data_IF_038009664598
#
_entry.id   IF_038009664598
#
_cell.length_a   1.000
_cell.length_b   1.000
_cell.length_c   1.000
_cell.angle_alpha   90.00
_cell.angle_beta   90.00
_cell.angle_gamma   90.00
#
_symmetry.space_group_name_H-M   'P 1'
#
loop_
_entity.id
_entity.type
_entity.pdbx_description
1 polymer ?
#
# COMPACT_ATOMS: atom_id res chain seq x y z
N UNK A 1 -8.35 10.91 -0.38
CA UNK A 1 -8.32 9.54 -1.09
C UNK A 1 -9.26 8.60 -0.74
N UNK A 2 -9.59 7.68 -0.86
CA UNK A 2 -11.11 6.96 -0.67
C UNK A 2 -11.14 5.78 -2.05
N UNK A 3 -10.90 4.07 -1.15
CA UNK A 3 -10.47 3.34 -2.35
C UNK A 3 -11.24 1.83 -1.76
N UNK A 4 -11.42 0.87 -2.10
CA UNK A 4 -11.99 -0.24 -1.63
C UNK A 4 -11.39 -1.08 -2.40
N UNK A 5 -11.13 -2.43 -1.67
CA UNK A 5 -10.82 -3.72 -2.51
C UNK A 5 -10.51 -4.58 -1.54
N UNK A 6 -10.46 -5.88 -2.12
CA UNK A 6 -10.42 -7.21 -1.99
C UNK A 6 -8.73 -7.21 -0.96
N UNK A 7 -8.96 -7.56 0.49
CA UNK A 7 -7.93 -7.63 1.27
C UNK A 7 -6.89 -8.81 0.43
N UNK A 8 -7.23 -9.84 -0.02
CA UNK A 8 -6.21 -10.44 -1.29
C UNK A 8 -5.50 -10.25 -1.97
N UNK A 9 -5.90 -8.96 -2.55
CA UNK A 9 -5.58 -7.97 -3.84
C UNK A 9 -4.49 -7.35 -3.36
N UNK A 10 -5.01 -6.51 -1.84
CA UNK A 10 -4.15 -5.96 -1.00
C UNK A 10 -3.09 -6.49 -0.81
N UNK A 11 -2.83 -7.80 -0.51
CA UNK A 11 -1.79 -8.27 0.74
C UNK A 11 -0.89 -8.67 -0.37
N UNK A 12 -1.15 -9.42 -1.47
CA UNK A 12 -0.68 -10.03 -2.73
C UNK A 12 0.24 -8.72 -3.21
N UNK A 13 0.22 -7.57 -3.40
CA UNK A 13 0.95 -6.35 -3.51
C UNK A 13 1.74 -5.41 -2.56
N UNK A 14 1.14 -5.53 -1.62
CA UNK A 14 1.90 -4.89 0.08
C UNK A 14 3.01 -6.05 0.15
N UNK A 15 2.69 -7.48 0.01
CA UNK A 15 3.54 -8.30 -0.09
C UNK A 15 5.01 -8.47 -1.06
N UNK A 16 4.98 -7.59 -2.04
CA UNK A 16 6.06 -7.35 -2.65
C UNK A 16 6.85 -6.51 -2.61
N UNK A 17 6.35 -4.79 -2.32
CA UNK A 17 6.33 -3.75 -2.62
C UNK A 17 7.20 -3.40 -0.86
N UNK A 18 6.79 -3.81 0.17
CA UNK A 18 6.99 -3.54 1.53
C UNK A 18 8.67 -4.59 1.78
N UNK A 19 8.86 -5.56 0.79
CA UNK A 19 9.92 -5.74 1.41
C UNK A 19 11.13 -5.26 0.86
N UNK A 20 11.04 -4.21 -0.10
CA UNK A 20 11.94 -3.51 -0.31
C UNK A 20 12.25 -2.50 1.15
N UNK A 21 11.69 -1.91 1.92
CA UNK A 21 11.65 -1.28 2.89
C UNK A 21 12.17 -1.92 3.94
N UNK A 22 13.16 -0.95 4.14
CA UNK A 22 14.24 -1.55 5.11
C UNK A 22 14.12 -1.21 6.53
N UNK A 23 13.97 -2.16 7.62
CA UNK A 23 13.65 -2.02 9.32
C UNK A 23 13.91 -1.17 9.87
N UNK A 24 15.25 -0.77 9.47
CA UNK A 24 16.28 -0.08 10.23
C UNK A 24 16.84 1.91 9.90
N UNK A 25 15.60 2.09 8.85
CA UNK A 25 16.03 3.21 8.25
C UNK A 25 15.67 4.37 9.03
N UNK A 26 16.98 5.61 9.25
CA UNK A 26 16.98 6.81 9.58
C UNK A 26 16.11 7.69 8.85
N UNK A 27 15.83 7.42 7.97
CA UNK A 27 14.85 8.63 7.11
C UNK A 27 13.64 8.46 7.12
N UNK A 28 12.50 8.99 8.31
CA UNK A 28 11.54 8.18 8.11
C UNK A 28 10.37 8.11 6.21
N UNK A 29 10.41 8.75 5.82
CA UNK A 29 9.88 8.42 4.54
C UNK A 29 10.00 7.51 3.54
N UNK A 30 11.29 6.99 4.01
CA UNK A 30 11.57 5.72 3.46
C UNK A 30 11.20 4.50 3.98
N UNK A 31 10.72 4.15 5.29
CA UNK A 31 10.00 3.30 5.89
C UNK A 31 8.42 3.25 5.39
N UNK A 32 7.59 3.97 4.48
CA UNK A 32 6.73 4.52 4.20
C UNK A 32 6.66 3.82 2.44
N UNK A 33 5.20 3.02 2.55
CA UNK A 33 4.97 2.87 0.71
C UNK A 33 4.00 4.15 0.66
N UNK A 34 4.30 4.44 -0.74
CA UNK A 34 3.21 5.31 -1.50
C UNK A 34 1.84 4.54 -1.64
N UNK A 35 0.86 5.06 -1.72
CA UNK A 35 -0.28 4.87 -2.23
C UNK A 35 -0.82 5.50 -3.18
N UNK A 36 -1.39 5.66 -4.05
CA UNK A 36 -1.90 6.40 -5.23
C UNK A 36 -3.28 5.65 -5.82
N UNK A 37 -3.59 6.87 -5.56
CA UNK A 37 -5.15 5.96 -6.35
C UNK A 37 -6.11 6.95 -7.63
N UNK A 38 -6.16 6.30 -8.36
CA UNK A 38 -6.37 6.89 -9.77
C UNK A 38 -7.33 5.69 -10.73
N UNK A 39 -8.21 6.61 -11.27
CA UNK A 39 -9.06 5.84 -12.03
C UNK A 39 -9.52 4.36 -11.39
N UNK A 40 -9.07 3.35 -11.65
CA UNK A 40 -9.95 1.90 -11.31
C UNK A 40 -8.43 1.50 -10.63
N UNK A 41 -7.88 1.95 -10.08
CA UNK A 41 -6.05 1.48 -9.48
C UNK A 41 -5.67 1.82 -8.67
N UNK A 42 -5.41 1.09 -7.58
CA UNK A 42 -4.72 1.42 -6.67
C UNK A 42 -3.14 0.88 -6.85
N UNK A 43 -2.00 2.17 -7.15
CA UNK A 43 -0.77 1.65 -7.21
C UNK A 43 0.27 2.04 -5.78
N UNK A 44 1.03 1.22 -5.38
CA UNK A 44 1.31 1.18 -4.68
C UNK A 44 3.03 1.36 -4.82
N UNK A 45 4.06 2.09 -4.41
CA UNK A 45 5.43 1.88 -4.51
C UNK A 45 6.24 1.77 -3.21
N UNK A 46 7.32 1.92 -3.22
CA UNK A 46 8.51 1.61 -2.21
C UNK A 46 10.00 1.92 -3.14
N UNK A 47 10.90 2.36 -1.90
CA UNK A 47 12.07 2.85 -2.31
C UNK A 47 13.25 2.82 -0.98
N UNK A 48 14.34 2.43 -1.32
CA UNK A 48 15.31 2.60 -0.91
C UNK A 48 16.87 3.15 -1.29
N UNK A 49 16.63 3.88 -2.39
CA UNK A 49 16.93 4.85 -2.69
C UNK A 49 17.81 3.91 -3.94
N UNK A 50 18.03 2.53 -4.05
CA UNK A 50 18.99 2.09 -5.16
C UNK A 50 17.78 1.38 -5.56
N UNK A 51 16.92 0.51 -4.89
CA UNK A 51 16.09 0.10 -5.79
C UNK A 51 14.69 0.65 -5.55
N UNK A 52 13.60 0.51 -6.86
CA UNK A 52 12.33 1.12 -6.93
C UNK A 52 11.42 -0.25 -6.93
N UNK A 53 10.09 -0.50 -6.43
CA UNK A 53 9.37 -1.25 -6.73
C UNK A 53 8.05 -0.77 -6.36
N UNK A 54 7.44 -0.80 -8.11
CA UNK A 54 5.79 -0.39 -7.94
C UNK A 54 4.83 -1.69 -8.62
N UNK A 55 3.58 -1.48 -7.88
CA UNK A 55 3.03 -2.36 -8.30
C UNK A 55 1.39 -2.06 -8.64
N UNK A 56 0.52 -2.21 -9.29
CA UNK A 56 -0.65 -1.49 -9.09
C UNK A 56 -1.64 -3.13 -9.03
N UNK A 57 -2.70 -2.53 -8.62
CA UNK A 57 -4.16 -3.57 -7.92
C UNK A 57 -5.15 -2.98 -8.47
N UNK A 58 -6.44 -3.81 -8.93
CA UNK A 58 -7.63 -3.44 -9.44
C UNK A 58 -8.17 -2.40 -7.92
N UNK A 59 -9.30 -1.41 -7.78
CA UNK A 59 -9.40 -0.91 -6.85
C UNK A 59 -10.81 -0.12 -7.72
N UNK A 60 -11.72 -0.06 -6.30
CA UNK A 60 -12.78 0.51 -6.15
C UNK A 60 -12.35 2.31 -6.00
N UNK A 61 -12.29 2.95 -6.40
CA UNK A 61 -11.34 4.18 -6.58
C UNK A 61 -13.16 5.15 -6.45
N UNK A 62 -13.70 5.89 -4.92
CA UNK A 62 -14.49 6.55 -4.88
C UNK A 62 -13.96 7.95 -4.63
N UNK A 63 -12.81 8.16 -4.39
CA UNK A 63 -11.91 9.46 -4.50
C UNK A 63 -10.51 8.96 -4.76
N UNK A 64 -9.74 9.79 -5.72
CA UNK A 64 -8.32 9.73 -6.44
C UNK A 64 -7.86 10.29 -5.23
N UNK A 65 -6.01 10.72 -5.53
CA UNK A 65 -5.69 11.34 -4.32
C UNK A 65 -4.22 10.33 -3.78
N UNK A 66 -3.27 10.68 -3.51
CA UNK A 66 -2.49 9.99 -2.89
C UNK A 66 -1.83 10.19 -1.56
N UNK A 67 -1.00 9.07 -0.29
CA UNK A 67 -0.82 9.50 0.34
C UNK A 67 0.62 8.45 0.93
N UNK A 68 1.07 8.68 1.70
CA UNK A 68 1.99 7.72 2.15
C UNK A 68 1.89 7.14 3.88
N UNK A 69 2.38 5.55 4.33
CA UNK A 69 1.74 5.22 5.10
C UNK A 69 2.79 4.06 5.33
N UNK A 70 3.18 3.95 7.18
CA UNK A 70 4.26 2.80 7.36
C UNK A 70 4.04 1.56 6.70
N UNK A 71 5.17 0.81 5.96
CA UNK A 71 4.45 -0.24 5.05
C UNK A 71 4.58 -1.14 5.74
N UNK A 72 5.33 -1.95 6.64
CA UNK A 72 5.64 -2.49 7.65
C UNK A 72 4.17 -2.90 8.14
N UNK A 73 3.91 -1.48 8.65
CA UNK A 73 2.76 -1.63 9.75
C UNK A 73 1.64 -2.05 9.10
N UNK A 74 0.99 -1.54 8.10
CA UNK A 74 0.07 -1.53 6.98
C UNK A 74 -0.23 -3.21 6.38
N UNK A 75 1.29 -3.65 6.11
CA UNK A 75 1.60 -5.24 6.07
C UNK A 75 1.06 -5.97 7.06
N UNK A 76 1.20 -5.69 7.97
CA UNK A 76 0.48 -6.56 9.52
C UNK A 76 -0.38 -6.78 9.71
N UNK A 77 -1.22 -5.01 9.46
CA UNK A 77 -2.56 -5.12 9.51
C UNK A 77 -3.34 -5.99 8.66
N UNK A 78 -3.35 -5.47 7.39
CA UNK A 78 -3.75 -6.06 6.17
C UNK A 78 -3.90 -7.90 6.45
N UNK A 79 -3.00 -8.51 6.66
CA UNK A 79 -2.27 -9.65 6.91
C UNK A 79 -3.21 -10.37 8.09
N UNK A 80 -3.61 -9.60 8.69
CA UNK A 80 -4.05 -9.91 10.15
C UNK A 80 -5.47 -9.89 9.90
N UNK A 81 -6.14 -9.34 8.79
CA UNK A 81 -7.88 -9.51 8.33
C UNK A 81 -8.11 -10.28 8.16
N UNK A 82 -9.34 -10.78 8.33
CA UNK A 82 -9.96 -12.31 7.93
C UNK A 82 -9.92 -12.50 6.27
N UNK A 83 -10.10 -13.55 5.88
CA UNK A 83 -9.71 -13.86 4.60
C UNK A 83 -11.09 -14.02 3.64
N UNK A 84 -10.94 -13.34 2.65
CA UNK A 84 -12.64 -12.49 1.97
C UNK A 84 -12.91 -11.33 2.86
N UNK A 85 -12.18 -10.67 3.22
CA UNK A 85 -12.78 -9.17 3.50
C UNK A 85 -12.18 -8.21 2.98
N UNK A 86 -12.92 -7.46 2.66
CA UNK A 86 -13.11 -6.08 2.05
C UNK A 86 -12.53 -5.17 2.70
N UNK A 87 -11.52 -4.49 2.24
CA UNK A 87 -10.64 -3.23 2.51
C UNK A 87 -10.77 -1.97 2.27
N UNK A 88 -11.32 -0.50 3.31
CA UNK A 88 -11.44 0.52 2.54
C UNK A 88 -10.23 1.28 2.94
N UNK A 89 -9.39 1.75 2.58
CA UNK A 89 -8.63 3.03 2.98
C UNK A 89 -9.17 4.29 2.96
N UNK A 90 -9.04 5.23 3.14
CA UNK A 90 -9.48 6.69 3.59
C UNK A 90 -8.45 7.27 4.26
N UNK A 91 -8.19 8.82 3.33
CA UNK A 91 -7.48 9.74 4.18
C UNK A 91 -8.71 10.93 3.95
N UNK A 92 -8.38 12.04 5.08
CA UNK A 92 -9.50 12.53 5.36
C UNK A 92 -9.45 13.88 4.32
#
# INVERSE_FOLDING_TARGET
>A
MRVILERSNLLKSLNHVHRVVERRNTIPILSNVLLSAEGATLEMKATDLDLEVTEATPAKVERGGATTVPAHLLYDIVRKLADGAEVMLKTD
#
